data_IF_761974931181
#
_entry.id   IF_761974931181
#
_cell.length_a   1.000
_cell.length_b   1.000
_cell.length_c   1.000
_cell.angle_alpha   90.00
_cell.angle_beta   90.00
_cell.angle_gamma   90.00
#
_symmetry.space_group_name_H-M   'P 1'
#
loop_
_entity.id
_entity.type
_entity.pdbx_description
1 polymer ?
#
# COMPACT_ATOMS: atom_id res chain seq x y z
N UNK A 1 12.47 -13.51 -25.38
CA UNK A 1 11.80 -13.74 -24.15
C UNK A 1 11.21 -12.05 -23.91
N UNK A 2 9.90 -12.20 -23.74
CA UNK A 2 9.16 -10.75 -23.12
C UNK A 2 9.43 -10.24 -21.94
N UNK A 3 9.24 -9.10 -21.72
CA UNK A 3 9.04 -8.28 -20.07
C UNK A 3 7.58 -8.36 -20.04
N UNK A 4 7.39 -9.46 -18.89
CA UNK A 4 5.95 -9.48 -18.33
C UNK A 4 5.59 -8.68 -17.52
N UNK A 5 6.58 -8.54 -16.50
CA UNK A 5 6.27 -7.66 -15.44
C UNK A 5 7.14 -6.85 -14.88
N UNK A 6 6.84 -5.98 -13.70
CA UNK A 6 8.03 -5.70 -13.20
C UNK A 6 7.73 -5.34 -11.58
N UNK A 7 8.71 -5.89 -10.89
CA UNK A 7 8.38 -6.27 -9.28
C UNK A 7 9.12 -5.50 -8.35
N UNK A 8 8.91 -5.05 -7.18
CA UNK A 8 9.51 -4.45 -5.90
C UNK A 8 10.41 -5.75 -5.62
N UNK A 9 11.64 -6.07 -5.71
CA UNK A 9 12.71 -7.02 -5.03
C UNK A 9 11.45 -7.87 -4.06
N UNK A 10 11.48 -7.30 -2.98
CA UNK A 10 10.66 -8.04 -1.81
C UNK A 10 9.35 -8.78 -2.61
N UNK A 11 8.72 -8.58 -3.95
CA UNK A 11 7.10 -8.86 -4.61
C UNK A 11 7.51 -10.21 -5.34
N UNK A 12 9.09 -10.18 -5.84
CA UNK A 12 9.65 -10.90 -6.84
C UNK A 12 9.53 -12.62 -6.68
N UNK A 13 9.89 -12.58 -5.20
CA UNK A 13 10.02 -14.03 -5.26
C UNK A 13 7.80 -14.88 -5.29
N UNK A 14 7.13 -13.74 -4.45
CA UNK A 14 5.50 -13.94 -4.62
C UNK A 14 5.45 -14.28 -5.96
N UNK A 15 5.68 -13.47 -7.16
CA UNK A 15 5.16 -13.46 -8.35
C UNK A 15 5.79 -14.47 -9.03
N UNK A 16 6.83 -14.86 -9.04
CA UNK A 16 8.08 -16.04 -9.45
C UNK A 16 7.30 -17.31 -8.97
N UNK A 17 6.75 -17.79 -7.82
CA UNK A 17 6.18 -18.55 -7.01
C UNK A 17 4.55 -19.03 -7.21
N UNK A 18 3.61 -17.33 -7.54
CA UNK A 18 2.65 -17.50 -8.53
C UNK A 18 2.53 -17.77 -9.89
N UNK A 19 3.35 -17.50 -10.90
CA UNK A 19 3.73 -17.94 -12.13
C UNK A 19 4.34 -19.62 -12.18
N UNK A 20 5.18 -19.98 -11.15
CA UNK A 20 5.71 -21.39 -11.20
C UNK A 20 4.54 -22.88 -10.78
N UNK A 21 3.86 -22.11 -9.68
CA UNK A 21 1.64 -22.55 -9.56
C UNK A 21 1.35 -23.04 -10.82
N UNK A 22 0.82 -22.09 -11.85
CA UNK A 22 -0.15 -21.85 -12.56
C UNK A 22 0.99 -22.36 -14.21
N UNK A 23 2.25 -23.39 -13.57
CA UNK A 23 2.88 -24.19 -14.45
C UNK A 23 4.05 -22.94 -16.06
N UNK A 24 4.05 -21.96 -15.67
CA UNK A 24 4.91 -20.91 -16.24
C UNK A 24 6.00 -20.48 -15.92
N UNK A 25 7.34 -21.02 -16.49
CA UNK A 25 8.39 -21.09 -16.77
C UNK A 25 9.41 -19.57 -16.54
N UNK A 26 8.93 -18.65 -15.70
CA UNK A 26 9.42 -17.09 -15.30
C UNK A 26 11.08 -17.14 -15.27
N UNK A 27 11.35 -16.12 -16.42
CA UNK A 27 12.89 -16.04 -15.77
C UNK A 27 13.21 -14.55 -15.37
N UNK A 28 14.23 -14.21 -14.43
CA UNK A 28 14.27 -12.80 -13.97
C UNK A 28 15.25 -12.33 -14.07
N UNK A 29 14.80 -11.41 -14.94
CA UNK A 29 16.11 -10.49 -15.25
C UNK A 29 16.40 -8.92 -14.52
N UNK A 30 17.56 -9.26 -13.85
CA UNK A 30 17.72 -7.34 -13.21
C UNK A 30 17.67 -6.83 -13.95
N UNK A 31 16.72 -5.57 -14.17
CA UNK A 31 16.73 -4.57 -14.53
C UNK A 31 18.15 -2.97 -14.44
N UNK A 32 19.00 -3.30 -15.04
CA UNK A 32 19.63 -1.95 -14.66
C UNK A 32 19.62 -0.55 -14.51
N UNK A 33 17.63 -0.40 -15.28
CA UNK A 33 16.93 0.95 -14.96
C UNK A 33 16.57 0.35 -13.84
N UNK A 34 16.75 1.78 -13.08
CA UNK A 34 16.69 2.32 -12.22
C UNK A 34 14.96 3.25 -12.12
N UNK A 35 13.83 2.43 -11.90
CA UNK A 35 12.85 3.47 -12.05
C UNK A 35 12.70 4.90 -11.04
N UNK A 36 12.39 5.81 -11.18
CA UNK A 36 12.35 6.89 -10.20
C UNK A 36 11.00 7.05 -9.82
N UNK A 37 10.77 5.49 -8.95
CA UNK A 37 9.77 5.85 -7.81
C UNK A 37 10.03 6.69 -7.09
N UNK A 38 8.54 7.65 -6.97
CA UNK A 38 8.98 8.97 -5.79
C UNK A 38 9.15 9.27 -4.49
N UNK A 39 9.71 8.24 -3.92
CA UNK A 39 10.50 8.12 -2.79
C UNK A 39 11.90 7.06 -2.69
N UNK A 40 12.40 7.09 -2.88
CA UNK A 40 14.12 6.32 -3.47
C UNK A 40 13.62 5.41 -4.35
N UNK A 41 15.39 4.94 -4.50
CA UNK A 41 15.51 4.05 -6.25
C UNK A 41 15.08 2.76 -5.30
N UNK A 42 13.99 2.72 -5.78
CA UNK A 42 13.90 1.04 -5.81
C UNK A 42 14.16 0.33 -6.99
N UNK A 43 15.05 -0.59 -6.97
CA UNK A 43 15.17 -1.37 -8.37
C UNK A 43 14.38 -2.37 -8.67
N UNK A 44 13.68 -2.08 -9.95
CA UNK A 44 12.39 -2.78 -10.32
C UNK A 44 13.16 -3.98 -11.13
N UNK A 45 12.84 -5.71 -10.63
CA UNK A 45 13.23 -6.53 -10.85
C UNK A 45 12.57 -6.70 -11.94
N UNK A 46 12.61 -7.21 -13.31
CA UNK A 46 11.76 -7.18 -14.63
C UNK A 46 11.54 -8.81 -14.66
N UNK A 47 10.51 -9.47 -14.20
CA UNK A 47 10.57 -10.81 -14.63
C UNK A 47 9.73 -11.14 -16.49
N UNK A 48 10.57 -11.87 -17.04
CA UNK A 48 10.43 -12.27 -18.67
C UNK A 48 10.10 -13.76 -18.54
N UNK A 49 9.14 -14.02 -19.95
CA UNK A 49 8.71 -15.10 -20.57
C UNK A 49 8.92 -15.58 -21.96
N UNK A 50 8.78 -16.90 -22.47
CA UNK A 50 8.58 -17.06 -23.81
C UNK A 50 7.42 -16.18 -24.27
N UNK A 51 7.54 -15.90 -25.86
CA UNK A 51 6.53 -15.37 -26.03
C UNK A 51 4.90 -16.03 -26.46
N UNK A 52 4.70 -16.78 -26.28
CA UNK A 52 4.10 -18.18 -26.59
C UNK A 52 2.67 -18.32 -24.82
N UNK A 53 3.63 -17.98 -23.85
CA UNK A 53 3.12 -17.73 -22.62
C UNK A 53 2.91 -16.73 -21.68
N UNK A 54 3.61 -15.23 -22.29
CA UNK A 54 3.65 -13.76 -22.13
C UNK A 54 2.31 -13.49 -22.15
N UNK A 55 1.42 -13.63 -22.68
CA UNK A 55 -0.06 -13.19 -22.96
C UNK A 55 -0.88 -13.96 -21.56
N UNK A 56 -0.78 -15.19 -21.12
CA UNK A 56 -1.41 -15.63 -20.16
C UNK A 56 -1.09 -15.61 -18.65
N UNK A 57 0.74 -15.54 -18.34
CA UNK A 57 1.43 -15.03 -17.57
C UNK A 57 0.78 -13.59 -17.23
N UNK A 58 0.55 -12.55 -18.33
CA UNK A 58 -0.21 -11.38 -17.95
C UNK A 58 -0.84 -11.28 -17.17
N UNK A 59 -1.48 -12.29 -17.96
CA UNK A 59 -3.56 -12.39 -17.46
C UNK A 59 -3.82 -12.38 -16.22
N UNK A 60 -2.62 -13.72 -15.36
CA UNK A 60 -2.59 -14.45 -14.05
C UNK A 60 -1.77 -12.87 -13.26
N UNK A 61 -1.23 -12.18 -13.55
CA UNK A 61 -0.75 -11.03 -12.80
C UNK A 61 -1.39 -10.31 -12.66
N UNK A 62 -2.17 -9.77 -13.74
CA UNK A 62 -3.34 -8.71 -13.18
C UNK A 62 -4.03 -9.17 -12.78
N UNK A 63 -4.84 -10.20 -13.15
CA UNK A 63 -5.72 -10.72 -11.20
C UNK A 63 -5.14 -10.67 -10.35
N UNK A 64 -4.08 -11.18 -9.64
CA UNK A 64 -3.31 -10.90 -8.67
C UNK A 64 -2.79 -9.43 -8.18
N UNK A 65 -2.78 -8.66 -8.96
CA UNK A 65 -3.03 -7.57 -8.79
C UNK A 65 -4.01 -6.76 -8.06
N UNK A 66 -4.90 -7.20 -9.32
CA UNK A 66 -6.44 -6.48 -8.47
C UNK A 66 -6.69 -6.80 -7.16
N UNK A 67 -6.10 -8.31 -7.04
CA UNK A 67 -6.87 -8.45 -5.90
C UNK A 67 -6.10 -8.15 -4.69
N UNK A 68 -5.12 -8.04 -4.95
CA UNK A 68 -4.39 -7.14 -3.88
C UNK A 68 -4.43 -5.47 -3.60
N UNK A 69 -5.22 -5.05 -4.88
CA UNK A 69 -5.26 -3.65 -4.68
C UNK A 69 -7.11 -3.47 -4.63
N UNK A 70 -7.84 -4.72 -4.13
CA UNK A 70 -8.88 -4.89 -3.63
C UNK A 70 -8.97 -5.12 -2.12
N UNK A 71 -8.13 -5.96 -1.57
CA UNK A 71 -7.81 -6.12 -0.48
C UNK A 71 -7.45 -4.81 0.56
N UNK A 72 -6.47 -4.07 -0.47
CA UNK A 72 -5.76 -3.10 0.04
C UNK A 72 -6.94 -1.44 0.04
N UNK A 73 -7.66 -1.20 -0.66
CA UNK A 73 -8.48 -0.44 -0.88
C UNK A 73 -9.56 -1.07 -0.07
N UNK A 74 -10.07 -2.69 0.57
CA UNK A 74 -11.13 -2.79 1.46
C UNK A 74 -10.21 -2.64 2.85
N UNK A 75 -9.29 -2.90 3.22
CA UNK A 75 -8.16 -2.66 4.36
C UNK A 75 -8.67 -0.82 5.04
N UNK A 76 -8.28 0.01 3.65
CA UNK A 76 -7.81 0.80 3.73
C UNK A 76 -9.70 1.98 3.75
N UNK A 77 -10.27 0.90 3.29
CA UNK A 77 -11.62 1.72 3.44
C UNK A 77 -12.09 1.55 4.79
N UNK A 78 -11.95 0.40 5.71
CA UNK A 78 -12.06 -0.08 6.92
C UNK A 78 -11.44 1.34 7.85
N UNK A 79 -10.50 1.46 7.20
CA UNK A 79 -9.42 2.91 8.52
C UNK A 79 -10.06 4.24 8.15
N UNK A 80 -11.09 4.35 6.82
CA UNK A 80 -11.14 5.69 6.82
C UNK A 80 -12.43 6.07 7.71
N UNK A 81 -13.27 5.26 8.08
CA UNK A 81 -14.18 5.96 8.61
C UNK A 81 -13.67 6.50 10.03
N UNK A 82 -12.92 5.39 10.77
CA UNK A 82 -12.47 5.55 12.20
C UNK A 82 -11.65 6.87 11.89
N UNK A 83 -10.51 7.54 10.82
CA UNK A 83 -9.97 8.55 10.90
C UNK A 83 -10.74 9.69 10.33
N UNK A 84 -11.40 9.65 9.42
CA UNK A 84 -12.76 10.75 9.15
C UNK A 84 -13.41 11.24 10.81
N UNK A 85 -13.60 9.99 11.38
CA UNK A 85 -14.09 10.55 12.97
C UNK A 85 -13.26 10.95 14.02
N UNK A 86 -11.74 10.27 14.24
CA UNK A 86 -10.97 10.77 14.77
C UNK A 86 -10.51 12.36 14.52
N UNK A 87 -10.51 12.78 13.32
CA UNK A 87 -10.23 14.13 12.86
C UNK A 87 -11.70 15.03 13.18
N UNK A 88 -12.28 14.83 13.19
CA UNK A 88 -13.87 15.42 13.50
C UNK A 88 -13.25 15.96 15.14
N UNK A 89 -13.21 14.78 16.16
CA UNK A 89 -12.75 15.29 17.59
C UNK A 89 -11.89 15.80 17.64
N UNK A 90 -10.66 15.73 16.92
CA UNK A 90 -9.85 17.07 16.95
C UNK A 90 -9.69 17.78 16.43
N UNK A 91 -10.69 18.07 15.38
CA UNK A 91 -11.42 19.61 14.90
C UNK A 91 -12.01 20.13 16.18
N UNK A 92 -12.89 19.78 16.83
CA UNK A 92 -13.97 20.47 17.81
C UNK A 92 -12.50 20.42 19.23
N UNK A 93 -11.54 19.92 19.49
CA UNK A 93 -11.02 20.22 20.82
C UNK A 93 -10.14 21.40 20.19
N UNK A 94 -9.59 21.47 18.84
CA UNK A 94 -8.78 22.66 18.44
C UNK A 94 -9.32 23.98 18.20
N UNK A 95 -10.69 23.88 18.54
CA UNK A 95 -12.16 25.19 18.37
C UNK A 95 -11.97 25.34 19.63
N UNK A 96 -12.20 24.24 20.99
CA UNK A 96 -12.10 24.55 22.44
C UNK A 96 -11.03 25.61 22.58
N UNK A 97 -9.70 24.53 22.61
CA UNK A 97 -8.57 25.29 22.88
C UNK A 97 -8.17 26.69 22.22
N UNK A 98 -8.31 26.78 21.06
CA UNK A 98 -8.67 27.90 20.79
C UNK A 98 -8.95 29.39 21.23
N UNK A 99 -10.10 29.05 21.55
CA UNK A 99 -11.37 29.95 22.35
C UNK A 99 -10.81 30.12 24.04
N UNK A 100 -10.11 28.70 24.44
CA UNK A 100 -9.55 28.72 25.61
C UNK A 100 -7.90 29.93 25.63
N UNK A 101 -7.19 30.25 24.81
CA UNK A 101 -6.11 30.94 24.16
C UNK A 101 -5.06 29.87 24.74
N UNK A 102 -5.15 28.41 25.12
CA UNK A 102 -4.01 27.27 25.15
C UNK A 102 -3.74 26.53 24.04
N UNK A 103 -4.08 26.73 22.69
CA UNK A 103 -3.80 26.09 21.78
C UNK A 103 -2.08 25.50 21.62
N UNK A 104 -1.55 26.79 21.49
CA UNK A 104 -0.16 27.02 21.41
C UNK A 104 0.58 25.68 21.79
N UNK A 105 0.36 25.50 23.41
CA UNK A 105 0.96 24.77 24.38
C UNK A 105 0.29 22.96 24.49
N UNK A 106 -0.64 23.65 23.92
CA UNK A 106 -1.62 22.05 24.09
C UNK A 106 -1.32 21.07 22.85
N UNK A 107 -0.56 21.61 21.46
CA UNK A 107 -0.66 21.37 20.43
C UNK A 107 -0.36 19.65 20.26
N UNK A 108 1.08 19.75 21.18
CA UNK A 108 1.62 18.21 21.52
C UNK A 108 0.54 17.48 21.90
N UNK A 109 -0.09 17.51 22.93
CA UNK A 109 -1.51 17.06 23.83
C UNK A 109 -2.94 17.01 22.57
N UNK A 110 -2.70 17.68 21.87
CA UNK A 110 -3.88 17.24 20.79
C UNK A 110 -3.56 16.05 19.49
N UNK A 111 -2.60 16.11 19.60
CA UNK A 111 -1.58 15.15 18.74
C UNK A 111 -1.68 13.48 19.35
N UNK A 112 -1.79 13.35 20.58
CA UNK A 112 -1.72 12.39 21.54
C UNK A 112 -3.02 11.67 21.51
N UNK A 113 -4.01 12.63 22.09
CA UNK A 113 -5.56 12.70 21.78
C UNK A 113 -6.30 11.98 20.59
N UNK A 114 -5.49 12.50 19.55
CA UNK A 114 -5.81 12.05 17.95
C UNK A 114 -5.00 10.66 17.58
N UNK A 115 -3.99 10.04 18.20
CA UNK A 115 -3.54 8.76 18.56
C UNK A 115 -4.15 7.85 18.97
N UNK A 116 -4.76 8.20 20.15
CA UNK A 116 -5.40 7.48 21.29
C UNK A 116 -6.76 7.16 20.56
N UNK A 117 -7.49 8.71 20.11
CA UNK A 117 -9.06 7.90 19.60
C UNK A 117 -8.70 7.24 18.02
N UNK A 118 -7.38 7.63 17.12
CA UNK A 118 -7.71 6.38 16.25
C UNK A 118 -7.43 5.27 16.49
N UNK A 119 -6.65 4.92 17.40
CA UNK A 119 -6.27 3.59 17.70
C UNK A 119 -6.91 2.87 18.43
N UNK A 120 -8.09 3.53 19.35
CA UNK A 120 -9.53 3.00 19.82
C UNK A 120 -10.42 2.55 18.84
N UNK A 121 -10.44 3.77 17.70
CA UNK A 121 -11.62 3.24 16.50
C UNK A 121 -11.18 1.87 15.81
N UNK A 122 -10.06 2.42 15.79
CA UNK A 122 -9.09 1.35 14.52
C UNK A 122 -9.54 0.12 15.31
N UNK A 123 -9.40 -0.33 16.06
CA UNK A 123 -9.72 -1.21 17.45
C UNK A 123 -10.50 -1.98 17.39
N UNK A 124 -11.93 -1.08 17.19
CA UNK A 124 -13.36 -1.65 17.14
C UNK A 124 -13.68 -2.14 16.09
N UNK A 125 -13.68 -1.30 14.78
CA UNK A 125 -13.78 -1.66 13.69
C UNK A 125 -12.66 -2.65 12.94
N UNK A 126 -13.60 -4.12 13.79
CA UNK A 126 -12.84 -5.26 13.18
C UNK A 126 -13.80 -5.98 11.97
#
# INVERSE_FOLDING_TARGET
MVVVYKANPESVQTVLGLLRKEGFNPTTMENPGSAPVRSGATYLISVTMPREEAAGAKSVLSKWDEARQAEVEQATGKLAGPLLFSIMVVAVLTIIFLFMGILWDNVPLLFIIWLVVFALLAKVVK
#
